data_IF_829992821877
#
_entry.id   IF_829992821877
#
_cell.length_a   1.000
_cell.length_b   1.000
_cell.length_c   1.000
_cell.angle_alpha   90.00
_cell.angle_beta   90.00
_cell.angle_gamma   90.00
#
_symmetry.space_group_name_H-M   'P 1'
#
loop_
_entity.id
_entity.type
_entity.pdbx_description
1 polymer ?
#
# COMPACT_ATOMS: atom_id res chain seq x y z
N UNK A 1 17.65 4.46 17.47
CA UNK A 1 17.22 5.07 16.16
C UNK A 1 18.10 5.11 15.51
N UNK A 2 17.66 4.76 14.09
CA UNK A 2 18.82 4.57 12.75
C UNK A 2 19.11 5.98 12.23
N UNK A 3 20.02 6.03 11.76
CA UNK A 3 20.66 6.84 10.80
C UNK A 3 19.94 7.49 9.46
N UNK A 4 19.53 8.72 9.74
CA UNK A 4 18.77 8.87 7.99
C UNK A 4 19.34 8.89 7.29
N UNK A 5 19.16 8.22 5.95
CA UNK A 5 20.00 8.83 4.84
C UNK A 5 20.00 9.95 4.13
N UNK A 6 20.68 11.03 4.25
CA UNK A 6 19.89 12.31 3.37
C UNK A 6 21.30 12.16 1.98
N UNK A 7 20.52 11.63 0.89
CA UNK A 7 21.71 11.12 -0.54
C UNK A 7 21.44 12.77 -0.82
N UNK A 8 22.52 13.03 -2.39
CA UNK A 8 22.83 15.01 -3.08
C UNK A 8 20.97 14.31 -3.28
N UNK A 9 20.65 15.62 -3.64
CA UNK A 9 18.96 16.13 -4.79
C UNK A 9 19.86 15.70 -5.92
N UNK A 10 19.93 14.53 -6.53
CA UNK A 10 20.13 14.48 -8.06
C UNK A 10 18.40 13.73 -8.80
N UNK A 11 18.25 14.49 -8.90
CA UNK A 11 16.54 13.96 -9.32
C UNK A 11 17.03 13.19 -10.84
N UNK A 12 18.06 12.85 -11.26
CA UNK A 12 18.31 12.28 -12.35
C UNK A 12 18.46 10.87 -12.18
N UNK A 13 18.32 10.39 -10.65
CA UNK A 13 18.91 8.79 -10.23
C UNK A 13 17.94 8.09 -10.40
N UNK A 14 16.72 8.55 -10.52
CA UNK A 14 15.59 7.77 -10.50
C UNK A 14 15.66 7.15 -12.02
N UNK A 15 15.41 5.95 -12.33
CA UNK A 15 15.30 6.02 -14.00
C UNK A 15 13.70 5.75 -14.59
N UNK A 16 12.89 5.63 -13.02
CA UNK A 16 11.72 5.45 -13.36
C UNK A 16 10.44 6.23 -13.12
N UNK A 17 11.45 7.13 -12.65
CA UNK A 17 10.75 8.54 -11.83
C UNK A 17 10.00 8.00 -10.47
N UNK A 18 10.85 6.94 -9.56
CA UNK A 18 10.20 6.56 -8.65
C UNK A 18 9.35 7.58 -7.37
N UNK A 19 10.63 8.57 -7.28
CA UNK A 19 10.35 9.57 -6.44
C UNK A 19 8.69 10.06 -6.92
N UNK A 20 8.63 10.42 -8.02
CA UNK A 20 7.19 11.07 -8.18
C UNK A 20 6.12 10.15 -8.06
N UNK A 21 6.52 8.86 -8.44
CA UNK A 21 5.82 7.51 -8.14
C UNK A 21 5.16 7.36 -6.82
N UNK A 22 5.89 7.83 -5.82
CA UNK A 22 6.21 7.77 -4.79
C UNK A 22 5.13 8.57 -4.10
N UNK A 23 5.47 9.66 -4.34
CA UNK A 23 4.40 10.80 -3.96
C UNK A 23 2.73 10.72 -4.57
N UNK A 24 2.50 10.33 -5.77
CA UNK A 24 1.66 9.27 -6.41
C UNK A 24 0.61 8.41 -5.59
N UNK A 25 1.43 7.47 -4.89
CA UNK A 25 1.32 7.05 -4.05
C UNK A 25 0.88 7.06 -2.76
N UNK A 26 1.09 7.45 -2.23
CA UNK A 26 0.48 8.73 -1.03
C UNK A 26 -0.88 9.28 -1.27
N UNK A 27 -0.64 9.98 -2.36
CA UNK A 27 -1.60 10.81 -2.69
C UNK A 27 -3.00 9.97 -2.65
N UNK A 28 -3.07 8.42 -3.10
CA UNK A 28 -3.77 7.49 -3.22
C UNK A 28 -4.46 7.27 -1.91
N UNK A 29 -3.23 7.11 -1.32
CA UNK A 29 -3.45 6.17 0.19
C UNK A 29 -3.99 7.44 0.95
N UNK A 30 -4.13 8.46 0.91
CA UNK A 30 -4.84 9.21 1.86
C UNK A 30 -6.24 9.83 0.55
N UNK A 31 -6.38 9.32 0.08
CA UNK A 31 -7.96 9.53 -0.79
C UNK A 31 -8.62 8.44 -0.29
N UNK A 32 -7.89 7.22 0.15
CA UNK A 32 -8.67 6.25 0.74
C UNK A 32 -9.01 6.28 2.19
N UNK A 33 -8.41 6.92 2.72
CA UNK A 33 -8.64 7.25 4.14
C UNK A 33 -9.67 8.21 4.48
N UNK A 34 -9.66 8.89 3.47
CA UNK A 34 -10.67 10.40 3.36
C UNK A 34 -12.07 9.33 3.32
N UNK A 35 -11.83 8.57 2.33
CA UNK A 35 -13.43 8.19 2.01
C UNK A 35 -13.86 7.63 2.63
N UNK A 36 -13.02 6.51 3.22
CA UNK A 36 -13.66 5.39 4.53
C UNK A 36 -13.41 5.89 5.70
N UNK A 37 -12.88 6.71 5.98
CA UNK A 37 -13.02 7.40 7.73
C UNK A 37 -13.59 8.49 7.67
N UNK A 38 -13.98 9.06 6.70
CA UNK A 38 -15.39 10.22 7.07
C UNK A 38 -16.77 9.61 7.36
N UNK A 39 -17.30 7.87 7.16
CA UNK A 39 -18.04 7.73 7.92
C UNK A 39 -17.97 7.09 9.09
N UNK A 40 -16.91 7.51 10.02
CA UNK A 40 -17.04 7.47 11.07
C UNK A 40 -16.88 5.22 11.89
N UNK A 41 -16.70 4.71 10.91
CA UNK A 41 -16.32 3.11 11.23
C UNK A 41 -15.30 3.07 11.25
N UNK A 42 -15.32 1.43 11.82
CA UNK A 42 -14.37 0.81 11.32
C UNK A 42 -13.67 0.32 10.15
N UNK A 43 -12.74 0.54 9.67
CA UNK A 43 -12.69 -0.41 8.26
C UNK A 43 -12.77 -2.01 8.57
N UNK A 44 -12.73 -2.51 7.08
CA UNK A 44 -12.72 -4.19 7.59
C UNK A 44 -11.38 -4.20 7.28
N UNK A 45 -10.54 -4.05 7.02
CA UNK A 45 -9.13 -4.22 6.98
C UNK A 45 -8.69 -4.18 8.60
N UNK A 46 -9.32 -3.67 9.18
CA UNK A 46 -8.62 -3.23 10.61
C UNK A 46 -9.55 -4.56 11.26
N UNK A 47 -10.72 -5.26 11.05
CA UNK A 47 -11.36 -5.74 11.55
C UNK A 47 -10.61 -7.44 11.31
N UNK A 48 -9.90 -7.57 9.86
CA UNK A 48 -9.50 -8.41 9.31
C UNK A 48 -8.23 -8.93 10.02
N UNK A 49 -7.40 -7.60 10.33
CA UNK A 49 -6.20 -7.55 11.19
C UNK A 49 -6.48 -7.89 12.45
N UNK A 50 -7.57 -7.47 13.23
CA UNK A 50 -7.94 -8.33 15.00
C UNK A 50 -7.87 -9.59 14.88
N UNK A 51 -8.55 -10.67 13.33
CA UNK A 51 -8.82 -11.50 13.58
C UNK A 51 -7.17 -12.68 13.42
N UNK A 52 -6.10 -12.01 12.90
CA UNK A 52 -5.34 -12.96 12.34
C UNK A 52 -4.72 -12.91 10.84
N UNK A 53 -6.42 -12.24 10.02
CA UNK A 53 -5.84 -13.02 9.21
C UNK A 53 -5.56 -11.85 7.78
N UNK A 54 -4.63 -10.93 8.62
CA UNK A 54 -4.39 -9.84 7.45
C UNK A 54 -3.14 -9.96 6.36
N UNK A 55 -2.15 -11.20 6.42
CA UNK A 55 -1.41 -11.27 5.54
C UNK A 55 -1.84 -12.12 4.27
N UNK A 56 -2.72 -13.24 5.05
CA UNK A 56 -3.69 -13.69 3.71
C UNK A 56 -4.46 -12.92 2.93
N UNK A 57 -4.81 -11.94 3.49
CA UNK A 57 -6.12 -11.23 2.76
C UNK A 57 -4.99 -10.07 1.75
N UNK A 58 -3.82 -9.49 2.10
CA UNK A 58 -3.18 -9.09 1.17
C UNK A 58 -2.50 -9.18 0.44
N UNK A 59 -2.06 -10.48 1.01
CA UNK A 59 -1.51 -11.59 -0.28
C UNK A 59 -2.59 -11.99 -1.24
N UNK A 60 -3.76 -12.18 -0.60
CA UNK A 60 -5.00 -12.67 -1.85
C UNK A 60 -5.29 -11.20 -2.84
N UNK A 61 -5.28 -9.54 -2.10
CA UNK A 61 -5.56 -8.90 -3.29
C UNK A 61 -4.51 -8.71 -4.16
N UNK A 62 -3.27 -8.82 -3.94
CA UNK A 62 -2.60 -8.11 -4.62
C UNK A 62 -2.25 -9.25 -5.86
N UNK A 63 -2.82 -10.43 -5.39
CA UNK A 63 -2.77 -11.58 -6.31
C UNK A 63 -4.13 -10.79 -7.38
N UNK A 64 -5.27 -10.46 -6.91
CA UNK A 64 -6.35 -10.08 -8.05
C UNK A 64 -6.32 -9.12 -8.53
N UNK A 65 -5.86 -7.95 -7.87
CA UNK A 65 -5.39 -7.03 -8.80
C UNK A 65 -4.30 -7.07 -9.69
N UNK A 66 -3.10 -8.27 -9.74
CA UNK A 66 -2.45 -8.10 -10.69
C UNK A 66 -3.18 -9.32 -11.64
N UNK A 67 -4.06 -9.89 -11.64
CA UNK A 67 -4.83 -11.09 -12.21
C UNK A 67 -5.85 -9.93 -13.08
N UNK A 68 -6.17 -9.23 -12.27
CA UNK A 68 -7.65 -8.00 -13.17
C UNK A 68 -6.42 -6.97 -14.31
N UNK A 69 -5.20 -6.86 -13.83
CA UNK A 69 -4.59 -5.58 -14.62
C UNK A 69 -4.89 -5.69 -16.30
N UNK A 70 -5.41 -4.37 -16.56
CA UNK A 70 -5.75 -4.31 -17.94
C UNK A 70 -6.57 -4.91 -18.37
N UNK A 71 -7.26 -6.06 -17.61
CA UNK A 71 -8.44 -7.13 -18.05
C UNK A 71 -9.90 -6.28 -18.02
N UNK A 72 -10.16 -5.34 -17.41
CA UNK A 72 -11.54 -5.09 -17.25
C UNK A 72 -11.72 -3.98 -18.14
N UNK A 73 -12.76 -4.33 -18.73
CA UNK A 73 -13.19 -2.96 -19.58
C UNK A 73 -13.08 -1.94 -18.79
N UNK A 74 -12.92 -0.41 -19.20
CA UNK A 74 -13.14 0.53 -18.08
C UNK A 74 -12.72 0.78 -17.00
N UNK A 75 -12.41 0.17 -16.24
CA UNK A 75 -10.72 0.12 -15.84
C UNK A 75 -9.03 0.73 -15.62
N UNK A 76 -8.81 1.59 -15.06
CA UNK A 76 -7.96 2.22 -14.85
C UNK A 76 -6.97 1.18 -14.36
N UNK A 77 -5.13 0.76 -15.42
CA UNK A 77 -4.71 0.35 -14.92
C UNK A 77 -3.79 0.70 -13.91
N UNK A 78 -3.48 1.64 -14.18
CA UNK A 78 -3.09 2.71 -12.85
C UNK A 78 -3.57 2.55 -11.37
N UNK A 79 -4.88 2.33 -11.84
CA UNK A 79 -5.95 2.18 -10.07
C UNK A 79 -5.40 0.54 -9.86
N UNK A 80 -5.23 -0.47 -10.44
CA UNK A 80 -4.80 -1.83 -10.09
C UNK A 80 -3.57 -1.45 -9.23
N UNK A 81 -2.62 -0.67 -10.11
CA UNK A 81 -0.94 -1.19 -9.53
C UNK A 81 -1.31 -0.54 -8.41
N UNK A 82 -2.47 1.02 -7.91
CA UNK A 82 -2.11 1.39 -6.81
C UNK A 82 -2.70 0.35 -5.69
N UNK A 83 -3.56 0.19 -5.96
CA UNK A 83 -4.29 -1.49 -4.94
C UNK A 83 -2.71 -2.04 -4.36
N UNK A 84 -2.56 -2.37 -5.72
CA UNK A 84 -1.27 -3.50 -5.13
C UNK A 84 -0.55 -3.01 -4.21
N UNK A 85 -0.11 -1.74 -4.44
CA UNK A 85 0.84 -1.11 -3.93
C UNK A 85 0.36 -1.09 -2.15
N UNK A 86 -0.53 -0.57 -2.59
CA UNK A 86 -1.78 -0.45 -1.11
C UNK A 86 -1.74 -1.46 -0.85
N UNK A 87 -1.62 -2.63 -0.46
CA UNK A 87 -1.77 -3.70 0.01
C UNK A 87 -0.36 -4.39 0.84
N UNK A 88 0.65 -3.64 -0.45
CA UNK A 88 2.30 -4.81 0.20
C UNK A 88 2.46 -3.45 0.92
N UNK A 89 2.28 -2.64 1.45
CA UNK A 89 2.40 -1.14 2.29
C UNK A 89 2.08 -1.99 3.73
N UNK A 90 0.46 -2.08 3.57
CA UNK A 90 -0.02 -2.74 4.71
C UNK A 90 0.92 -3.84 5.32
N UNK A 91 1.02 -4.73 4.36
CA UNK A 91 1.80 -5.83 4.71
C UNK A 91 3.07 -5.62 5.46
N UNK A 92 3.65 -4.64 4.78
CA UNK A 92 4.99 -4.56 5.03
C UNK A 92 4.84 -3.92 6.83
N UNK A 93 3.65 -3.39 7.22
CA UNK A 93 3.22 -3.14 8.77
C UNK A 93 3.04 -3.91 9.84
N UNK A 94 2.47 -5.10 8.71
CA UNK A 94 1.88 -5.98 9.97
C UNK A 94 3.36 -6.84 9.86
N UNK A 95 4.46 -6.96 9.46
CA UNK A 95 5.79 -7.24 9.22
C UNK A 95 6.52 -7.16 10.22
N UNK A 96 6.52 -5.78 10.19
CA UNK A 96 7.26 -4.65 11.30
C UNK A 96 6.55 -5.30 12.90
N UNK A 97 5.18 -5.34 13.07
CA UNK A 97 4.16 -5.17 13.95
C UNK A 97 4.96 -6.63 14.36
N UNK A 98 5.02 -7.39 13.84
CA UNK A 98 5.22 -9.26 14.06
C UNK A 98 6.42 -9.25 14.85
N UNK A 99 7.54 -8.33 14.18
CA UNK A 99 8.77 -8.59 14.36
C UNK A 99 8.72 -7.54 16.14
N UNK A 100 8.14 -6.64 16.53
CA UNK A 100 8.21 -5.94 17.38
C UNK A 100 7.41 -6.84 18.88
N UNK A 101 6.80 -7.95 18.12
CA UNK A 101 6.01 -8.33 19.02
C UNK A 101 6.66 -9.62 19.57
N UNK A 102 8.02 -10.12 18.40
CA UNK A 102 7.71 -11.16 18.86
C UNK A 102 9.19 -11.39 19.57
N UNK A 103 9.49 -10.28 20.52
CA UNK A 103 10.46 -10.77 21.63
C UNK A 103 9.70 -10.80 22.98
#
# INVERSE_FOLDING_TARGET
MRDVYNPPLDMNKYKFNEKEKIGKVRDYIDSTYDKHYSHGGEQATEVIKGSGHLEGFCIGNIIKYAQRYGKKVGEDKNNNLMKIVHYAIILMEEQDGNDRGSR
#
